data_IF_702894634385
#
_entry.id   IF_702894634385
#
_cell.length_a   1.000
_cell.length_b   1.000
_cell.length_c   1.000
_cell.angle_alpha   90.00
_cell.angle_beta   90.00
_cell.angle_gamma   90.00
#
_symmetry.space_group_name_H-M   'P 1'
#
loop_
_entity.id
_entity.type
_entity.pdbx_description
1 polymer ?
#
# COMPACT_ATOMS: atom_id res chain seq x y z
N UNK A 1 0.59 -16.57 -3.97
CA UNK A 1 1.59 -16.12 -3.03
C UNK A 1 1.03 -14.66 -1.99
N UNK A 2 0.97 -14.87 -0.82
CA UNK A 2 0.89 -14.11 0.17
C UNK A 2 1.64 -12.54 0.39
N UNK A 3 0.86 -11.58 0.12
CA UNK A 3 1.58 -9.99 -0.23
C UNK A 3 1.64 -9.60 1.21
N UNK A 4 2.31 -8.59 1.65
CA UNK A 4 2.06 -7.15 2.48
C UNK A 4 2.41 -6.18 2.20
N UNK A 5 1.80 -5.01 2.10
CA UNK A 5 1.64 -3.61 1.94
C UNK A 5 1.72 -2.96 3.20
N UNK A 6 2.97 -2.25 3.45
CA UNK A 6 3.36 -1.32 4.97
C UNK A 6 2.55 0.37 4.26
N UNK A 7 1.74 0.93 4.63
CA UNK A 7 0.81 2.22 5.26
C UNK A 7 -0.21 1.24 3.92
N UNK A 8 -1.29 2.49 4.78
CA UNK A 8 -2.83 2.22 3.70
C UNK A 8 -3.22 3.91 3.34
N UNK A 9 -2.55 4.26 2.91
CA UNK A 9 -2.90 5.99 2.13
C UNK A 9 -3.02 5.21 0.81
N UNK A 10 -3.06 6.13 -0.26
CA UNK A 10 -3.82 5.79 -1.36
C UNK A 10 -2.94 5.08 -2.42
N UNK A 11 -1.80 5.24 -2.56
CA UNK A 11 -0.96 4.39 -3.19
C UNK A 11 -0.43 2.68 -2.64
N UNK A 12 -0.53 2.75 -1.03
CA UNK A 12 -0.74 1.54 -0.59
C UNK A 12 -2.10 0.69 -0.72
N UNK A 13 -3.49 1.13 -0.79
CA UNK A 13 -4.39 0.82 -0.82
C UNK A 13 -4.50 0.30 -2.58
N UNK A 14 -3.77 1.05 -3.19
CA UNK A 14 -3.90 0.91 -5.28
C UNK A 14 -2.89 -0.16 -5.15
N UNK A 15 -1.77 -0.44 -4.45
CA UNK A 15 -0.74 -1.68 -4.14
C UNK A 15 -0.71 -2.69 -4.16
N UNK A 16 -2.41 -2.91 -2.69
CA UNK A 16 -2.94 -4.46 -2.11
C UNK A 16 -4.29 -4.09 -3.26
N UNK A 17 -4.64 -3.87 -3.73
CA UNK A 17 -5.83 -4.15 -4.65
C UNK A 17 -5.37 -4.28 -6.29
N UNK A 18 -4.07 -4.10 -6.66
CA UNK A 18 -3.56 -4.75 -7.85
C UNK A 18 -2.61 -5.66 -7.44
N UNK A 19 -2.12 -5.78 -6.25
CA UNK A 19 -1.49 -7.32 -6.04
C UNK A 19 -2.89 -8.71 -6.08
N UNK A 20 -3.79 -7.89 -5.29
CA UNK A 20 -4.90 -8.97 -5.51
C UNK A 20 -5.56 -9.30 -7.21
N UNK A 21 -5.41 -8.41 -7.93
CA UNK A 21 -5.96 -8.36 -9.01
C UNK A 21 -5.02 -9.00 -10.13
N UNK A 22 -3.33 -9.21 -9.48
CA UNK A 22 -2.58 -9.94 -10.07
C UNK A 22 -2.59 -11.35 -9.84
N UNK A 23 -2.99 -11.65 -9.06
CA UNK A 23 -3.31 -13.24 -8.27
C UNK A 23 -2.68 -13.46 -6.86
N UNK A 24 -2.77 -12.82 -6.01
CA UNK A 24 -2.12 -12.76 -4.56
C UNK A 24 -3.27 -13.47 -3.97
N UNK A 25 -3.24 -14.21 -3.15
CA UNK A 25 -4.11 -15.13 -2.80
C UNK A 25 -4.93 -13.83 -1.30
N UNK A 26 -3.81 -13.77 -1.25
CA UNK A 26 -3.98 -12.80 0.31
C UNK A 26 -3.21 -11.45 0.67
N UNK A 27 -3.36 -10.04 0.73
CA UNK A 27 -2.90 -9.32 1.30
C UNK A 27 -2.82 -8.46 2.13
N UNK A 28 -1.86 -8.77 3.01
CA UNK A 28 -1.74 -8.25 4.34
C UNK A 28 -1.45 -6.55 4.28
N UNK A 29 -2.25 -5.54 4.62
CA UNK A 29 -2.23 -3.81 4.77
C UNK A 29 -2.03 -3.47 6.49
N UNK A 30 -0.82 -2.81 6.69
CA UNK A 30 -0.68 -2.76 8.05
C UNK A 30 -0.44 -1.00 7.62
N UNK A 31 -1.15 -0.13 8.94
CA UNK A 31 -0.98 0.95 8.86
C UNK A 31 -1.34 1.48 10.74
N UNK A 32 -1.36 2.38 11.01
CA UNK A 32 -1.46 3.08 12.46
C UNK A 32 -3.24 3.81 12.17
N UNK A 33 -3.53 4.00 11.07
CA UNK A 33 -5.04 4.45 10.77
C UNK A 33 -5.89 3.57 10.61
N UNK A 34 -7.06 3.29 12.11
CA UNK A 34 -7.57 2.04 11.79
C UNK A 34 -8.95 2.41 10.82
N UNK A 35 -9.36 4.15 10.73
CA UNK A 35 -10.04 4.15 9.83
C UNK A 35 -9.99 4.02 8.24
N UNK A 36 -8.88 4.10 7.66
CA UNK A 36 -8.42 3.64 6.69
C UNK A 36 -8.36 2.02 6.66
N UNK A 37 -7.65 1.61 7.40
CA UNK A 37 -7.43 -0.06 7.90
C UNK A 37 -9.43 -0.22 7.05
N UNK A 38 -10.35 -0.31 8.14
CA UNK A 38 -11.56 -0.23 7.62
C UNK A 38 -12.10 -0.44 6.35
N UNK A 39 -11.47 1.48 5.61
CA UNK A 39 -12.05 1.44 4.46
C UNK A 39 -10.81 -0.18 3.33
N UNK A 40 -9.71 -0.54 3.82
CA UNK A 40 -9.40 -1.49 2.56
C UNK A 40 -9.54 -2.37 3.54
N UNK A 41 -10.19 -3.20 4.89
CA UNK A 41 -10.27 -4.27 4.81
C UNK A 41 -11.73 -5.04 4.44
N UNK A 42 -12.50 -3.84 3.50
CA UNK A 42 -13.85 -4.61 3.14
C UNK A 42 -13.24 -4.92 1.60
N UNK A 43 -12.66 -5.26 0.86
CA UNK A 43 -11.71 -5.96 -0.15
C UNK A 43 -11.76 -7.74 0.14
N UNK A 44 -12.44 -8.49 -0.24
CA UNK A 44 -11.88 -9.59 0.16
C UNK A 44 -10.57 -10.17 -0.29
N UNK A 45 -9.41 -11.00 0.53
CA UNK A 45 -8.26 -11.35 0.45
C UNK A 45 -7.35 -10.33 1.20
N UNK A 46 -7.99 -8.83 1.34
CA UNK A 46 -6.79 -8.33 2.30
C UNK A 46 -7.64 -8.66 4.02
N UNK A 47 -6.62 -8.45 4.55
CA UNK A 47 -6.24 -8.80 5.99
C UNK A 47 -5.44 -7.25 6.86
N UNK A 48 -6.30 -6.64 7.10
CA UNK A 48 -5.82 -5.43 7.99
C UNK A 48 -5.01 -5.49 9.04
N UNK A 49 -4.36 -5.12 9.16
CA UNK A 49 -3.33 -4.90 10.62
C UNK A 49 -3.26 -3.48 10.79
N UNK A 50 -3.53 -3.27 12.01
CA UNK A 50 -3.61 -1.97 13.29
C UNK A 50 -2.41 -2.10 14.46
N UNK A 51 -1.24 -1.13 13.68
CA UNK A 51 -0.10 -1.01 14.45
C UNK A 51 -0.01 -0.75 15.51
N UNK A 52 -0.79 -0.11 16.19
CA UNK A 52 -1.56 0.52 17.28
C UNK A 52 -1.77 -0.33 18.27
N UNK A 53 -2.19 -1.86 17.78
CA UNK A 53 -2.80 -3.04 18.72
C UNK A 53 -2.05 -4.25 18.32
N UNK A 54 -1.44 -4.78 17.17
CA UNK A 54 -0.48 -5.85 17.14
C UNK A 54 0.91 -5.16 16.35
N UNK A 55 1.29 -6.34 16.41
CA UNK A 55 3.08 -6.38 15.95
C UNK A 55 2.68 -6.97 14.67
N UNK A 56 2.94 -6.63 13.67
CA UNK A 56 2.91 -7.05 12.10
C UNK A 56 4.17 -8.31 11.63
N UNK A 57 4.65 -8.57 12.46
CA UNK A 57 6.15 -9.32 11.98
C UNK A 57 5.54 -10.93 12.56
N UNK A 58 4.84 -10.93 13.83
CA UNK A 58 4.10 -11.91 14.50
C UNK A 58 3.07 -12.44 13.41
N UNK A 59 1.96 -11.09 12.96
CA UNK A 59 0.77 -11.35 12.16
C UNK A 59 0.97 -12.16 10.98
N UNK A 60 1.90 -11.77 10.35
CA UNK A 60 2.49 -12.32 9.24
C UNK A 60 3.35 -13.78 8.92
N UNK A 61 3.67 -13.69 10.25
CA UNK A 61 4.03 -15.19 10.77
C UNK A 61 2.87 -15.93 10.65
N UNK A 62 2.10 -15.70 11.43
CA UNK A 62 0.37 -16.44 11.82
C UNK A 62 0.13 -16.89 10.52
N UNK A 63 -0.07 -15.88 9.39
CA UNK A 63 -0.84 -16.30 8.36
C UNK A 63 -0.12 -16.47 6.92
N UNK A 64 1.36 -16.77 7.26
CA UNK A 64 2.19 -17.79 6.59
C UNK A 64 2.81 -19.26 6.76
N UNK A 65 2.30 -19.18 8.30
CA UNK A 65 2.49 -20.39 8.76
C UNK A 65 4.40 -20.72 9.39
N UNK A 66 4.46 -18.81 9.39
CA UNK A 66 6.07 -19.19 9.70
C UNK A 66 6.68 -18.86 8.91
N UNK A 67 6.62 -19.13 6.99
CA UNK A 67 7.55 -18.58 6.28
C UNK A 67 7.89 -17.05 5.83
N UNK A 68 7.34 -16.12 6.18
CA UNK A 68 6.95 -14.79 6.07
C UNK A 68 5.99 -14.73 4.24
N UNK A 69 6.05 -13.61 3.99
CA UNK A 69 5.21 -12.72 2.92
C UNK A 69 6.25 -13.12 1.35
N UNK A 70 5.33 -13.93 0.33
CA UNK A 70 6.48 -13.50 -1.00
C UNK A 70 6.84 -12.49 -1.61
N UNK A 71 6.03 -11.69 -1.62
CA UNK A 71 6.50 -10.27 -1.60
C UNK A 71 5.92 -8.96 -0.53
N UNK A 72 7.12 -8.17 -0.36
CA UNK A 72 6.48 -6.75 0.47
C UNK A 72 6.53 -5.42 -0.18
N UNK A 73 5.81 -4.74 -0.05
CA UNK A 73 5.73 -3.41 -0.81
C UNK A 73 6.08 -2.17 0.06
N UNK A 74 6.38 -1.48 0.65
CA UNK A 74 6.80 -0.29 1.03
C UNK A 74 6.16 0.78 0.70
N UNK A 75 5.08 1.37 1.19
CA UNK A 75 4.73 2.36 0.58
C UNK A 75 3.95 3.59 1.72
N UNK A 76 4.62 3.19 3.18
CA UNK A 76 4.15 4.54 3.58
C UNK A 76 5.59 5.54 3.64
N UNK A 77 6.82 5.12 3.41
CA UNK A 77 7.97 6.11 3.32
C UNK A 77 8.73 6.55 4.52
N UNK A 78 7.39 5.81 5.89
CA UNK A 78 8.06 6.21 7.13
C UNK A 78 9.29 5.40 7.64
N UNK A 79 10.53 5.96 8.44
CA UNK A 79 11.73 5.30 8.65
C UNK A 79 11.57 4.28 9.50
N UNK A 80 10.32 4.78 10.54
CA UNK A 80 10.27 3.19 11.47
C UNK A 80 9.45 1.60 11.27
N UNK A 81 9.12 1.93 9.46
CA UNK A 81 8.72 1.11 9.09
C UNK A 81 10.00 -0.03 8.55
N UNK A 82 10.82 0.65 7.97
CA UNK A 82 12.27 -0.06 7.48
C UNK A 82 13.05 -1.27 8.33
N UNK A 83 12.66 -0.84 10.14
CA UNK A 83 13.53 -1.51 11.01
C UNK A 83 12.89 -2.87 11.24
N UNK A 84 11.97 -2.86 10.88
CA UNK A 84 11.55 -4.57 10.73
C UNK A 84 11.12 -5.08 9.22
N UNK A 85 10.88 -3.91 8.35
CA UNK A 85 10.66 -4.33 7.27
C UNK A 85 10.98 -6.07 6.49
N UNK A 86 12.21 -6.07 6.40
CA UNK A 86 12.77 -7.49 5.72
C UNK A 86 12.85 -8.54 6.69
N UNK A 87 12.01 -8.08 7.56
CA UNK A 87 11.60 -9.57 8.61
C UNK A 87 10.65 -10.27 8.53
N UNK A 88 9.57 -9.60 7.41
CA UNK A 88 8.29 -9.94 6.71
C UNK A 88 8.51 -10.88 5.40
N UNK A 89 9.74 -10.52 4.96
CA UNK A 89 9.69 -11.34 3.69
C UNK A 89 10.31 -12.54 4.22
N UNK A 90 9.81 -13.65 3.20
CA UNK A 90 10.58 -14.82 2.53
C UNK A 90 11.87 -14.95 2.27
N UNK A 91 12.10 -16.38 2.96
CA UNK A 91 13.60 -16.81 2.30
C UNK A 91 13.53 -16.60 0.78
N UNK A 92 14.37 -15.88 0.11
CA UNK A 92 14.26 -15.67 -1.58
C UNK A 92 13.20 -14.86 -2.44
N UNK A 93 12.06 -13.64 -0.99
CA UNK A 93 11.27 -13.37 -1.65
C UNK A 93 11.60 -12.09 -2.29
N UNK A 94 10.56 -11.02 -2.31
CA UNK A 94 11.15 -9.84 -2.80
C UNK A 94 10.28 -8.59 -2.14
N UNK A 95 11.29 -7.58 -1.91
CA UNK A 95 10.79 -6.36 -1.15
C UNK A 95 10.80 -5.40 -2.33
N UNK A 96 10.00 -4.51 -1.64
CA UNK A 96 9.27 -3.29 -3.52
C UNK A 96 9.66 -2.29 -2.54
N UNK A 97 10.61 -1.22 -2.97
CA UNK A 97 10.00 -0.06 -1.79
C UNK A 97 9.73 1.00 -3.10
N UNK A 98 8.72 1.18 -2.88
CA UNK A 98 7.42 2.45 -3.50
C UNK A 98 7.45 3.64 -2.89
N UNK A 99 7.36 4.06 -1.46
CA UNK A 99 7.57 4.74 -0.49
C UNK A 99 8.77 5.25 -0.32
N UNK A 100 8.75 6.94 -0.05
CA UNK A 100 10.23 7.52 -0.42
C UNK A 100 10.43 8.04 1.49
N UNK A 101 11.23 7.72 2.12
CA UNK A 101 11.73 8.22 3.21
C UNK A 101 12.05 9.35 3.08
N UNK A 102 11.72 10.31 3.97
CA UNK A 102 12.46 11.66 4.02
C UNK A 102 14.03 11.58 4.44
N UNK A 103 14.44 10.63 5.62
CA UNK A 103 15.69 10.39 6.15
C UNK A 103 15.79 9.01 5.35
N UNK A 104 17.37 9.44 5.15
CA UNK A 104 18.22 8.04 5.21
C UNK A 104 17.92 7.00 5.82
N UNK A 105 17.65 5.37 5.45
CA UNK A 105 17.13 4.22 6.53
C UNK A 105 18.41 3.41 6.35
N UNK A 106 18.59 2.88 7.63
CA UNK A 106 19.54 1.72 7.94
C UNK A 106 19.09 0.30 7.45
N UNK A 107 19.72 -0.55 6.31
CA UNK A 107 19.31 -1.73 6.61
C UNK A 107 20.61 -3.34 6.58
N UNK A 108 19.90 -3.75 7.31
CA UNK A 108 21.35 -5.34 8.02
C UNK A 108 21.43 -5.89 6.11
N UNK A 109 22.17 -5.78 5.72
CA UNK A 109 22.62 -6.45 4.61
C UNK A 109 23.05 -7.44 4.70
N UNK A 110 23.82 -7.87 6.15
CA UNK A 110 24.11 -9.62 6.27
C UNK A 110 22.87 -10.29 6.36
N UNK A 111 21.27 -10.15 6.94
CA UNK A 111 20.20 -10.45 7.30
C UNK A 111 19.62 -10.64 6.13
N UNK A 112 19.85 -9.66 5.07
CA UNK A 112 19.51 -9.85 3.61
C UNK A 112 20.11 -11.02 2.98
N UNK A 113 21.22 -10.23 2.76
CA UNK A 113 22.21 -11.70 1.90
C UNK A 113 22.37 -13.55 3.08
N UNK A 114 21.52 -13.41 4.04
CA UNK A 114 21.29 -14.65 5.06
C UNK A 114 19.95 -15.26 4.31
N UNK A 115 18.92 -14.51 3.71
CA UNK A 115 17.66 -14.62 3.45
C UNK A 115 17.36 -14.52 1.70
N UNK A 116 18.41 -14.47 1.23
CA UNK A 116 18.68 -13.84 -0.11
C UNK A 116 17.24 -13.36 -0.87
N UNK A 117 16.56 -11.75 0.18
CA UNK A 117 15.69 -10.99 -0.49
C UNK A 117 16.44 -10.57 -1.37
N UNK A 118 15.17 -10.25 -2.90
CA UNK A 118 15.78 -9.43 -3.41
C UNK A 118 14.81 -8.03 -3.38
N UNK A 119 15.48 -6.91 -3.70
CA UNK A 119 14.83 -5.44 -3.47
C UNK A 119 14.89 -4.93 -4.73
N UNK A 120 13.76 -4.68 -5.05
CA UNK A 120 13.74 -3.88 -6.15
C UNK A 120 12.49 -2.21 -5.79
N UNK A 121 13.33 -1.61 -7.01
CA UNK A 121 12.76 0.14 -6.34
C UNK A 121 11.86 0.41 -7.29
N UNK A 122 10.94 1.19 -7.06
CA UNK A 122 9.74 1.92 -7.85
C UNK A 122 10.18 3.25 -7.54
N UNK A 123 10.53 4.50 -8.43
CA UNK A 123 10.38 5.79 -8.37
C UNK A 123 9.03 6.22 -8.54
N UNK A 124 8.75 6.32 -10.05
CA UNK A 124 7.85 6.71 -10.55
C UNK A 124 6.88 6.01 -11.72
N UNK A 125 6.27 6.15 -12.71
CA UNK A 125 5.61 4.83 -13.64
C UNK A 125 6.32 4.93 -15.05
N UNK A 126 6.04 4.24 -15.41
CA UNK A 126 7.22 3.99 -17.16
C UNK A 126 6.37 2.67 -17.52
N UNK A 127 5.51 3.27 -19.10
CA UNK A 127 5.10 2.88 -20.03
C UNK A 127 3.66 1.91 -18.96
N UNK A 128 3.14 2.54 -18.19
CA UNK A 128 2.38 1.30 -17.63
C UNK A 128 0.94 1.82 -17.43
N UNK A 129 0.47 3.59 -18.22
CA UNK A 129 -0.86 3.51 -18.23
C UNK A 129 -1.89 3.31 -18.55
N UNK A 130 -1.55 2.64 -20.08
CA UNK A 130 -2.22 1.96 -20.66
C UNK A 130 -2.98 0.14 -19.90
N UNK A 131 -1.92 -0.06 -19.26
CA UNK A 131 -1.65 -1.55 -18.18
C UNK A 131 -3.24 -1.30 -17.16
N UNK A 132 -2.71 0.07 -16.45
CA UNK A 132 -3.56 0.37 -15.73
C UNK A 132 -5.13 0.66 -15.77
N UNK A 133 -5.52 1.22 -17.15
CA UNK A 133 -6.63 1.81 -17.83
C UNK A 133 -7.58 0.36 -18.06
N UNK A 134 -6.26 -0.57 -18.44
CA UNK A 134 -7.11 -2.20 -18.87
C UNK A 134 -7.46 -3.16 -17.77
N UNK A 135 -7.04 -2.62 -16.46
CA UNK A 135 -7.01 -3.38 -15.69
C UNK A 135 -7.76 -2.78 -14.74
N UNK A 136 -8.71 -1.52 -15.41
CA UNK A 136 -9.71 -1.21 -13.73
C UNK A 136 -11.16 -1.27 -15.18
N UNK A 137 -10.75 -1.26 -16.68
CA UNK A 137 -12.01 -1.49 -17.75
C UNK A 137 -12.17 -2.94 -17.34
N UNK A 138 -11.58 -3.90 -17.45
CA UNK A 138 -11.61 -5.49 -17.28
C UNK A 138 -12.68 -5.39 -15.41
N UNK A 139 -13.06 -4.72 -14.35
CA UNK A 139 -13.54 -4.91 -13.89
C UNK A 139 -12.77 -5.80 -12.59
N UNK A 140 -11.66 -5.83 -12.89
CA UNK A 140 -11.05 -6.59 -11.77
C UNK A 140 -10.17 -5.44 -10.38
N UNK A 141 -10.29 -4.15 -11.38
CA UNK A 141 -10.06 -3.31 -9.95
C UNK A 141 -10.93 -2.20 -9.86
N UNK A 142 -11.65 -1.70 -8.77
CA UNK A 142 -12.89 -1.03 -8.36
C UNK A 142 -11.91 -0.11 -7.62
N UNK A 143 -11.70 1.36 -8.27
CA UNK A 143 -11.36 2.45 -7.42
C UNK A 143 -12.36 3.00 -6.91
N UNK A 144 -13.60 3.13 -7.16
CA UNK A 144 -14.79 3.81 -6.19
C UNK A 144 -15.04 4.31 -4.97
N UNK A 145 -14.29 2.99 -3.78
CA UNK A 145 -14.12 2.96 -2.65
C UNK A 145 -13.23 3.78 -2.03
N UNK A 146 -12.09 4.23 -3.06
CA UNK A 146 -10.76 5.07 -2.78
C UNK A 146 -11.12 6.64 -2.74
N UNK A 147 -11.96 6.86 -4.05
CA UNK A 147 -12.51 8.13 -3.82
C UNK A 147 -13.81 8.64 -2.86
N UNK A 148 -12.80 9.77 -1.89
CA UNK A 148 -13.29 10.00 -0.64
C UNK A 148 -14.89 11.60 -1.04
N UNK A 149 -13.82 11.76 -1.95
CA UNK A 149 -15.16 12.89 -2.21
C UNK A 149 -14.60 13.43 -3.23
N UNK A 150 -15.77 14.14 -3.85
CA UNK A 150 -15.34 14.80 -5.33
C UNK A 150 -16.53 16.53 -5.21
N UNK A 151 -15.59 17.49 -5.99
CA UNK A 151 -15.43 18.68 -5.60
C UNK A 151 -16.16 19.35 -6.98
N UNK A 152 -16.80 20.07 -7.77
CA UNK A 152 -16.45 21.06 -8.66
C UNK A 152 -15.81 21.79 -8.95
N UNK A 153 -15.21 22.66 -10.35
CA UNK A 153 -13.73 23.55 -10.18
C UNK A 153 -13.95 24.68 -9.49
N UNK A 154 -15.34 25.34 -9.48
CA UNK A 154 -15.50 26.35 -9.13
C UNK A 154 -15.06 26.12 -6.98
N UNK A 155 -15.18 25.00 -6.61
CA UNK A 155 -14.65 24.92 -5.21
C UNK A 155 -13.62 24.24 -5.09
N UNK A 156 -12.84 23.86 -5.72
CA UNK A 156 -11.43 23.72 -6.08
C UNK A 156 -10.11 23.86 -4.73
N UNK A 157 -10.75 25.16 -4.55
CA UNK A 157 -10.05 25.82 -3.25
C UNK A 157 -10.08 25.08 -1.91
N UNK A 158 -11.50 24.98 -1.70
CA UNK A 158 -12.04 23.85 -0.40
C UNK A 158 -11.58 22.87 -0.66
N UNK A 159 -11.19 22.16 -1.68
CA UNK A 159 -10.85 20.38 -2.38
C UNK A 159 -9.39 20.76 -1.48
N UNK A 160 -8.81 21.51 -1.52
CA UNK A 160 -7.09 21.56 -1.56
C UNK A 160 -6.79 22.28 0.12
N UNK A 161 -7.93 23.02 0.65
CA UNK A 161 -8.09 23.31 1.52
C UNK A 161 -8.17 22.15 2.87
N UNK A 162 -8.96 21.22 2.63
CA UNK A 162 -9.32 20.15 3.11
C UNK A 162 -8.05 18.89 3.17
N UNK A 163 -7.54 18.77 1.76
CA UNK A 163 -6.39 18.15 1.65
C UNK A 163 -5.24 18.72 3.02
N UNK A 164 -4.69 19.91 3.24
CA UNK A 164 -4.00 20.59 3.89
C UNK A 164 -4.71 20.40 5.41
N UNK A 165 -5.95 19.85 5.89
CA UNK A 165 -6.37 19.50 7.14
C UNK A 165 -5.71 17.93 7.30
N UNK A 166 -5.72 16.71 6.50
CA UNK A 166 -5.22 15.93 6.51
C UNK A 166 -6.13 14.90 7.55
N UNK A 167 -7.51 15.10 7.08
CA UNK A 167 -8.29 14.08 7.73
C UNK A 167 -7.88 12.80 7.53
N UNK A 168 -8.14 12.26 8.84
CA UNK A 168 -7.96 10.81 8.85
C UNK A 168 -8.61 9.72 7.98
N UNK A 169 -9.53 10.21 7.56
CA UNK A 169 -10.71 9.32 6.58
C UNK A 169 -10.32 9.67 5.02
N UNK A 170 -9.78 10.72 4.84
CA UNK A 170 -9.66 10.97 3.13
C UNK A 170 -8.39 10.17 2.71
N UNK A 171 -8.70 9.53 1.65
CA UNK A 171 -8.46 8.53 0.76
C UNK A 171 -7.67 9.67 -0.39
N UNK A 172 -8.56 9.77 -1.65
CA UNK A 172 -8.27 10.97 -2.43
C UNK A 172 -9.46 11.53 -2.33
N UNK A 173 -9.58 13.05 -2.95
CA UNK A 173 -10.32 13.77 -3.51
C UNK A 173 -9.99 14.77 -4.73
N UNK A 174 -11.21 14.06 -5.54
CA UNK A 174 -11.58 14.57 -7.41
C UNK A 174 -11.77 16.01 -7.04
N UNK A 175 -11.39 16.44 -7.93
CA UNK A 175 -12.09 17.61 -8.98
C UNK A 175 -12.45 17.62 -10.44
N UNK A 176 -13.94 17.66 -10.87
CA UNK A 176 -14.27 17.72 -11.74
C UNK A 176 -14.24 19.03 -12.43
N UNK A 177 -13.80 18.49 -13.66
CA UNK A 177 -13.80 19.87 -14.75
C UNK A 177 -15.24 19.38 -15.99
N UNK A 178 -16.12 20.36 -15.64
CA UNK A 178 -17.16 20.24 -16.77
C UNK A 178 -16.32 20.68 -18.21
N UNK A 179 -16.52 20.13 -19.11
CA UNK A 179 -16.40 20.07 -20.92
C UNK A 179 -17.71 20.88 -21.28
N UNK A 180 -17.46 22.24 -21.55
CA UNK A 180 -18.73 22.86 -22.21
C UNK A 180 -18.61 22.15 -23.49
#
# INVERSE_FOLDING_TARGET
DVCVVTGSGTVGMLTASCALAGGASKVIVSDVSSIKLDIIGKIPGIVPVDLTKEDLVERVREETGGWGADVIFECSGAPKAYETFFKLVAPGGTAVLVGIPVDPVSIDITELQATEVRIENVFRYANVYQKAIDLVASGKLNLKPFITDTYAMADAKAAFDRMDEGRPGDIKLQITVDRD
#
